data_IF_731783553153
#
_entry.id   IF_731783553153
#
_cell.length_a   1.000
_cell.length_b   1.000
_cell.length_c   1.000
_cell.angle_alpha   90.00
_cell.angle_beta   90.00
_cell.angle_gamma   90.00
#
_symmetry.space_group_name_H-M   'P 1'
#
loop_
_entity.id
_entity.type
_entity.pdbx_description
1 polymer ?
#
# COMPACT_ATOMS: atom_id res chain seq x y z
N UNK A 1 -12.43 32.61 2.07
CA UNK A 1 -12.65 30.79 1.92
C UNK A 1 -12.34 30.23 3.08
N UNK A 2 -13.69 29.89 3.46
CA UNK A 2 -13.68 28.98 4.55
C UNK A 2 -13.52 27.28 4.41
N UNK A 3 -13.03 26.49 5.28
CA UNK A 3 -12.99 25.34 5.22
C UNK A 3 -13.19 24.63 6.15
N UNK A 4 -13.93 23.28 5.45
CA UNK A 4 -14.64 22.44 6.03
C UNK A 4 -14.31 20.64 6.45
N UNK A 5 -14.59 20.51 7.32
CA UNK A 5 -14.09 18.89 7.75
C UNK A 5 -15.11 17.97 6.83
N UNK A 6 -14.60 16.57 6.65
CA UNK A 6 -15.77 15.87 5.99
C UNK A 6 -16.77 15.40 7.52
N UNK A 7 -16.41 15.46 7.87
CA UNK A 7 -17.57 15.18 9.41
C UNK A 7 -18.41 16.22 9.54
N UNK A 8 -18.36 17.48 9.20
CA UNK A 8 -19.33 18.45 8.82
C UNK A 8 -20.12 18.89 8.10
N UNK A 9 -19.87 17.68 6.63
CA UNK A 9 -20.79 18.15 5.58
C UNK A 9 -20.71 16.58 5.06
N UNK A 10 -20.57 15.50 6.04
CA UNK A 10 -20.59 14.29 5.21
C UNK A 10 -22.35 12.93 5.36
N UNK A 11 -22.99 14.59 6.64
CA UNK A 11 -24.58 13.73 6.59
C UNK A 11 -25.64 14.72 5.57
N UNK A 12 -24.98 15.33 4.66
CA UNK A 12 -25.83 16.06 3.77
C UNK A 12 -25.27 15.92 2.06
N UNK A 13 -24.51 15.12 1.92
CA UNK A 13 -23.85 14.17 0.74
C UNK A 13 -24.50 12.90 0.83
N UNK A 14 -25.72 12.49 -0.54
CA UNK A 14 -25.77 10.75 -0.80
C UNK A 14 -25.15 10.37 -1.47
N UNK A 15 -24.49 9.16 -1.45
CA UNK A 15 -23.85 8.20 -2.51
C UNK A 15 -24.72 7.71 -3.61
N UNK A 16 -24.85 8.11 -4.57
CA UNK A 16 -25.87 7.50 -5.57
C UNK A 16 -25.28 6.48 -6.35
N UNK A 17 -24.19 6.79 -6.71
CA UNK A 17 -23.42 5.54 -7.62
C UNK A 17 -23.17 4.31 -6.90
N UNK A 18 -22.82 3.01 -7.31
CA UNK A 18 -22.32 2.18 -6.70
C UNK A 18 -21.27 2.28 -6.42
N UNK A 19 -20.30 2.39 -4.96
CA UNK A 19 -19.47 2.11 -4.81
C UNK A 19 -18.54 0.72 -5.05
N UNK A 20 -17.31 0.89 -5.98
CA UNK A 20 -16.23 -0.46 -6.07
C UNK A 20 -15.81 -1.02 -4.91
N UNK A 21 -15.62 -0.49 -3.92
CA UNK A 21 -15.17 -0.60 -2.69
C UNK A 21 -16.12 -1.40 -1.60
N UNK A 22 -16.20 -1.83 -0.98
CA UNK A 22 -16.98 -2.74 0.13
C UNK A 22 -16.58 -1.27 1.47
N UNK A 23 -17.75 -0.87 1.31
CA UNK A 23 -18.21 0.16 2.91
C UNK A 23 -18.61 -0.41 4.08
N UNK A 24 -16.80 -0.81 4.78
CA UNK A 24 -16.85 -0.85 6.28
C UNK A 24 -16.85 -0.24 7.37
N UNK A 25 -16.09 1.05 7.03
CA UNK A 25 -15.43 1.54 7.79
C UNK A 25 -16.05 3.00 8.03
N UNK A 26 -16.02 3.67 9.21
CA UNK A 26 -17.50 4.75 9.10
C UNK A 26 -16.40 5.91 9.08
N UNK A 27 -15.03 6.28 9.32
CA UNK A 27 -14.42 7.00 8.19
C UNK A 27 -14.27 7.49 6.54
N UNK A 28 -14.28 6.69 6.36
CA UNK A 28 -13.98 6.29 4.55
C UNK A 28 -15.79 6.29 4.13
N UNK A 29 -16.49 6.17 4.92
CA UNK A 29 -17.75 5.94 4.62
C UNK A 29 -18.14 7.56 4.71
N UNK A 30 -17.80 8.40 5.81
CA UNK A 30 -18.07 9.57 6.01
C UNK A 30 -16.99 10.43 4.31
N UNK A 31 -16.11 10.14 4.30
CA UNK A 31 -15.02 10.75 3.34
C UNK A 31 -16.14 10.71 1.56
N UNK A 32 -16.11 9.45 1.08
CA UNK A 32 -17.49 9.29 0.31
C UNK A 32 -18.87 9.75 0.59
N UNK A 33 -19.50 10.11 0.89
CA UNK A 33 -20.64 10.81 1.35
C UNK A 33 -20.01 12.38 1.50
N UNK A 34 -18.89 12.91 1.86
CA UNK A 34 -18.06 14.67 1.92
C UNK A 34 -17.62 14.72 0.61
N UNK A 35 -16.98 13.54 -0.34
CA UNK A 35 -17.24 13.56 -1.95
C UNK A 35 -18.29 13.82 -2.43
N UNK A 36 -19.40 13.27 -2.19
CA UNK A 36 -20.63 12.99 -3.20
C UNK A 36 -20.82 14.56 -3.05
N UNK A 37 -21.50 15.66 -1.59
CA UNK A 37 -21.69 16.46 -1.23
C UNK A 37 -21.02 17.49 -2.05
N UNK A 38 -19.42 17.51 -1.97
CA UNK A 38 -19.01 17.94 -2.85
C UNK A 38 -18.67 18.51 -4.20
N UNK A 39 -19.01 17.29 -4.73
CA UNK A 39 -19.14 16.91 -6.17
C UNK A 39 -20.78 17.46 -6.57
N UNK A 40 -21.79 17.30 -6.22
CA UNK A 40 -23.08 18.01 -6.25
C UNK A 40 -22.61 20.00 -6.19
N UNK A 41 -22.25 20.39 -5.17
CA UNK A 41 -22.53 21.67 -4.92
C UNK A 41 -21.43 22.98 -5.21
N UNK A 42 -21.48 23.10 -6.44
CA UNK A 42 -20.92 24.30 -7.43
C UNK A 42 -19.74 25.12 -6.50
N UNK A 43 -20.23 25.79 -5.37
CA UNK A 43 -18.85 26.34 -4.75
C UNK A 43 -18.27 25.63 -3.73
N UNK A 44 -17.98 24.42 -3.70
CA UNK A 44 -17.06 23.39 -3.29
C UNK A 44 -16.39 23.17 -3.31
N UNK A 45 -15.06 22.46 -3.52
CA UNK A 45 -13.51 21.92 -3.87
C UNK A 45 -13.60 20.72 -2.56
N UNK A 46 -12.71 19.76 -3.06
CA UNK A 46 -12.80 18.83 -2.16
C UNK A 46 -10.98 19.03 -2.12
N UNK A 47 -10.68 18.53 -1.28
CA UNK A 47 -8.73 18.57 -0.97
C UNK A 47 -8.70 17.20 -0.31
N UNK A 48 -8.59 16.08 -0.46
CA UNK A 48 -8.13 14.80 0.46
C UNK A 48 -6.80 15.06 1.27
N UNK A 49 -6.54 15.07 2.18
CA UNK A 49 -4.99 15.00 2.99
C UNK A 49 -4.87 13.27 2.78
N UNK A 50 -4.02 13.06 2.20
CA UNK A 50 -3.31 11.47 2.18
C UNK A 50 -2.47 11.11 3.04
N UNK A 51 -1.71 10.58 3.99
CA UNK A 51 -0.72 10.14 4.82
C UNK A 51 0.17 9.23 3.14
N UNK A 52 1.45 9.39 3.83
CA UNK A 52 1.79 8.10 3.06
C UNK A 52 1.95 6.83 3.70
N UNK A 53 0.73 6.35 2.86
CA UNK A 53 0.48 5.19 3.51
C UNK A 53 -0.26 4.23 2.39
N UNK A 54 0.90 2.86 2.58
CA UNK A 54 -0.30 1.55 1.56
C UNK A 54 -1.17 1.31 2.36
N UNK A 55 -2.19 1.12 1.61
CA UNK A 55 -3.53 0.13 2.48
C UNK A 55 -4.46 1.05 2.08
N UNK A 56 -6.16 1.11 2.92
CA UNK A 56 -7.03 1.51 2.49
C UNK A 56 -7.41 3.22 1.79
N UNK A 57 -6.01 3.91 2.37
CA UNK A 57 -6.23 5.03 1.61
C UNK A 57 -6.23 5.34 0.50
N UNK A 58 -5.40 4.43 -0.46
CA UNK A 58 -4.80 4.25 -1.53
C UNK A 58 -6.49 3.78 -2.46
N UNK A 59 -7.11 3.05 -2.16
CA UNK A 59 -8.65 2.37 -2.59
C UNK A 59 -9.63 3.87 -2.79
N UNK A 60 -9.48 4.35 -1.45
CA UNK A 60 -10.29 5.59 -0.68
C UNK A 60 -10.24 6.75 -2.13
N UNK A 61 -8.58 6.94 -2.00
CA UNK A 61 -8.24 7.98 -2.91
C UNK A 61 -8.92 7.66 -4.43
N UNK A 62 -8.73 6.66 -4.66
CA UNK A 62 -9.50 6.11 -6.10
C UNK A 62 -10.94 6.43 -5.94
N UNK A 63 -11.74 5.91 -5.08
CA UNK A 63 -12.99 6.03 -5.12
C UNK A 63 -13.66 7.39 -5.00
N UNK A 64 -12.72 8.06 -4.18
CA UNK A 64 -13.50 9.73 -3.98
C UNK A 64 -12.85 10.30 -5.44
N UNK A 65 -11.66 10.07 -5.83
CA UNK A 65 -11.36 10.73 -7.41
C UNK A 65 -12.42 10.33 -8.25
N UNK A 66 -12.86 9.20 -8.34
CA UNK A 66 -14.35 8.69 -9.53
C UNK A 66 -15.37 9.59 -8.95
N UNK A 67 -16.09 9.95 -7.63
CA UNK A 67 -17.32 10.55 -7.17
C UNK A 67 -17.01 11.86 -7.49
N UNK A 68 -15.85 12.90 -7.28
CA UNK A 68 -15.36 14.28 -7.74
C UNK A 68 -15.60 14.43 -9.09
N UNK A 69 -14.79 13.16 -9.96
CA UNK A 69 -14.15 13.86 -11.17
C UNK A 69 -15.60 13.53 -12.27
N UNK A 70 -16.58 12.99 -11.61
CA UNK A 70 -17.84 11.90 -12.46
C UNK A 70 -18.68 13.47 -12.34
N UNK A 71 -18.60 14.40 -11.76
CA UNK A 71 -19.27 15.18 -11.63
C UNK A 71 -18.38 16.70 -12.15
N UNK A 72 -17.42 16.42 -13.05
CA UNK A 72 -16.14 17.52 -13.66
C UNK A 72 -15.66 18.28 -13.02
N UNK A 73 -15.04 17.81 -11.68
CA UNK A 73 -14.34 18.27 -10.42
C UNK A 73 -12.97 18.04 -10.44
N UNK A 74 -12.24 18.85 -10.00
CA UNK A 74 -11.03 18.46 -10.02
C UNK A 74 -10.66 17.99 -8.55
N UNK A 75 -10.31 16.47 -8.69
CA UNK A 75 -10.16 15.99 -7.68
C UNK A 75 -8.88 16.25 -7.26
N UNK A 76 -8.12 16.86 -5.67
CA UNK A 76 -6.71 17.31 -5.33
C UNK A 76 -6.58 16.58 -4.22
N UNK A 77 -5.32 16.35 -4.17
CA UNK A 77 -4.58 15.37 -2.98
C UNK A 77 -3.80 15.71 -2.78
N UNK A 78 -3.58 16.19 -1.52
CA UNK A 78 -2.11 16.80 -0.72
C UNK A 78 -1.69 15.04 0.04
N UNK A 79 -0.08 14.66 -0.47
CA UNK A 79 0.76 14.05 0.11
C UNK A 79 0.94 14.22 1.63
N UNK A 80 0.97 14.45 2.23
CA UNK A 80 1.52 14.31 3.64
C UNK A 80 2.75 13.71 4.15
N UNK A 81 3.68 13.70 4.88
CA UNK A 81 4.88 13.25 5.24
C UNK A 81 4.73 13.81 6.51
N UNK A 82 5.81 13.02 7.13
CA UNK A 82 5.93 13.56 8.91
C UNK A 82 7.26 14.59 8.72
N UNK A 83 7.73 14.93 7.78
CA UNK A 83 8.42 16.29 7.08
C UNK A 83 7.19 17.55 7.24
N UNK A 84 7.77 18.61 7.70
CA UNK A 84 7.22 20.27 7.82
C UNK A 84 6.76 20.63 6.70
N UNK A 85 6.91 20.39 5.15
CA UNK A 85 7.12 20.79 4.14
C UNK A 85 6.12 21.11 3.61
N UNK A 86 5.49 22.41 4.35
CA UNK A 86 3.98 23.43 4.34
C UNK A 86 4.41 23.79 2.46
N UNK A 87 5.71 24.06 2.14
CA UNK A 87 5.79 24.86 0.92
C UNK A 87 5.16 23.91 -0.18
N UNK A 88 4.84 22.80 -0.57
CA UNK A 88 4.22 21.97 -1.66
C UNK A 88 3.03 22.09 -1.31
N UNK A 89 2.63 21.99 -0.20
CA UNK A 89 1.04 22.30 0.19
C UNK A 89 0.12 23.69 -0.27
N UNK A 90 1.16 24.54 -0.05
CA UNK A 90 0.73 25.57 -0.36
C UNK A 90 0.47 25.92 -1.72
N UNK A 91 1.43 25.78 -2.06
CA UNK A 91 1.88 25.91 -3.45
C UNK A 91 0.38 25.14 -4.68
N UNK A 92 0.06 23.59 -3.71
CA UNK A 92 -1.27 23.02 -4.48
C UNK A 92 -2.17 23.73 -4.45
N UNK A 93 -2.42 24.22 -3.17
CA UNK A 93 -3.67 25.08 -3.13
C UNK A 93 -3.98 26.15 -3.29
N UNK A 94 -2.84 27.02 -3.78
CA UNK A 94 -2.98 28.12 -4.35
C UNK A 94 -2.70 27.94 -5.99
N UNK A 95 -2.46 27.26 -6.65
CA UNK A 95 -2.45 26.54 -7.88
C UNK A 95 -4.47 26.13 -7.98
N UNK A 96 -4.98 25.40 -6.82
CA UNK A 96 -6.22 25.19 -7.16
C UNK A 96 -7.01 26.24 -7.12
N UNK A 97 -6.88 27.26 -6.21
CA UNK A 97 -7.40 28.54 -6.04
C UNK A 97 -7.24 29.24 -7.63
N UNK A 98 -6.42 29.01 -7.79
CA UNK A 98 -6.05 29.73 -9.19
C UNK A 98 -6.99 28.95 -10.54
N UNK A 99 -7.38 27.75 -10.41
CA UNK A 99 -8.19 26.78 -11.29
C UNK A 99 -9.58 27.11 -11.04
N UNK A 100 -9.47 27.07 -9.92
CA UNK A 100 -11.46 27.63 -9.51
C UNK A 100 -11.71 29.12 -9.69
N UNK A 101 -10.79 30.10 -9.97
CA UNK A 101 -11.51 31.20 -10.35
C UNK A 101 -11.05 31.62 -11.50
N UNK A 102 -9.98 30.49 -12.81
CA UNK A 102 -10.16 30.71 -14.01
C UNK A 102 -11.39 30.09 -14.42
N UNK A 103 -12.00 29.23 -13.65
CA UNK A 103 -13.05 27.93 -14.42
C UNK A 103 -14.75 29.05 -13.98
N UNK A 104 -14.85 29.86 -13.18
CA UNK A 104 -15.45 30.75 -12.71
C UNK A 104 -15.65 32.24 -13.98
N UNK A 105 -14.46 32.51 -14.22
CA UNK A 105 -14.10 33.64 -15.39
C UNK A 105 -14.51 33.21 -16.40
N UNK A 106 -14.37 31.95 -16.70
CA UNK A 106 -15.59 31.11 -18.16
C UNK A 106 -16.08 30.63 -17.98
N UNK A 107 -17.12 30.91 -17.08
CA UNK A 107 -18.25 30.25 -17.14
C UNK A 107 -18.27 28.57 -17.39
N UNK A 108 -17.05 27.88 -16.84
CA UNK A 108 -16.93 26.73 -17.34
C UNK A 108 -18.59 25.67 -16.67
N UNK A 109 -19.21 24.54 -17.64
CA UNK A 109 -19.91 24.21 -17.46
C UNK A 109 -19.13 22.53 -16.81
N UNK A 110 -19.98 21.86 -15.76
CA UNK A 110 -19.30 20.74 -15.46
C UNK A 110 -19.82 19.50 -16.29
N UNK A 111 -18.93 19.00 -16.89
CA UNK A 111 -19.82 17.58 -17.92
C UNK A 111 -19.76 16.17 -16.97
N UNK A 112 -21.42 16.18 -16.46
CA UNK A 112 -20.88 14.45 -15.87
C UNK A 112 -20.96 13.51 -16.68
N UNK A 113 -20.04 12.83 -15.75
CA UNK A 113 -19.69 11.44 -16.91
C UNK A 113 -20.61 10.38 -15.56
N UNK A 114 -20.76 8.93 -16.07
CA UNK A 114 -21.12 8.28 -15.81
C UNK A 114 -19.96 7.09 -15.51
N UNK A 115 -20.05 6.69 -14.25
CA UNK A 115 -19.16 5.88 -13.09
C UNK A 115 -19.42 4.21 -14.39
N UNK A 116 -18.61 4.34 -14.80
CA UNK A 116 -18.32 2.78 -15.00
C UNK A 116 -17.43 1.84 -14.84
N UNK A 117 -17.65 1.10 -13.85
CA UNK A 117 -16.52 -0.39 -13.51
C UNK A 117 -16.65 -1.40 -14.76
N UNK A 118 -16.04 -1.10 -15.23
CA UNK A 118 -15.06 -2.28 -15.57
C UNK A 118 -14.30 -2.97 -14.66
N UNK A 119 -15.31 -4.12 -13.98
CA UNK A 119 -14.74 -4.72 -13.15
C UNK A 119 -13.78 -5.90 -14.58
N UNK A 120 -12.48 -5.68 -14.54
CA UNK A 120 -11.87 -7.44 -14.95
C UNK A 120 -12.56 -8.86 -14.39
N UNK A 121 -12.45 -9.53 -15.10
CA UNK A 121 -12.66 -10.77 -14.41
C UNK A 121 -11.39 -10.84 -14.13
N UNK A 122 -11.38 -10.89 -12.96
CA UNK A 122 -9.79 -10.57 -12.04
C UNK A 122 -9.82 -12.23 -11.05
N UNK A 123 -8.93 -13.17 -11.33
CA UNK A 123 -8.72 -14.18 -10.34
C UNK A 123 -9.32 -13.38 -8.66
N UNK A 124 -9.80 -14.28 -8.03
CA UNK A 124 -10.13 -13.53 -7.06
C UNK A 124 -9.12 -13.24 -5.85
N UNK A 125 -7.85 -13.19 -6.32
CA UNK A 125 -6.87 -13.13 -5.08
C UNK A 125 -6.08 -11.58 -5.45
N UNK A 126 -6.53 -11.34 -6.68
CA UNK A 126 -5.24 -9.53 -7.21
C UNK A 126 -6.36 -8.38 -7.42
N UNK A 127 -6.36 -8.14 -6.38
CA UNK A 127 -7.09 -6.09 -6.40
C UNK A 127 -6.03 -5.07 -5.52
N UNK A 128 -4.77 -5.49 -5.39
CA UNK A 128 -4.05 -3.63 -4.95
C UNK A 128 -2.89 -3.94 -5.57
N UNK A 129 -2.79 -3.44 -6.52
CA UNK A 129 -1.67 -2.65 -7.16
C UNK A 129 -0.58 -1.50 -6.19
N UNK A 130 0.53 -2.03 -5.54
CA UNK A 130 1.50 -1.44 -4.54
C UNK A 130 1.59 -2.77 -3.10
N UNK A 131 0.29 -3.48 -3.17
CA UNK A 131 0.16 -4.45 -2.12
C UNK A 131 1.08 -5.87 -2.50
N UNK A 132 1.43 -5.91 -3.56
CA UNK A 132 2.05 -7.29 -4.35
C UNK A 132 3.68 -7.28 -4.36
N UNK A 133 3.83 -5.73 -4.25
CA UNK A 133 5.34 -6.14 -4.77
C UNK A 133 6.00 -6.22 -3.38
N UNK A 134 5.39 -6.45 -1.99
CA UNK A 134 6.69 -7.00 -1.01
C UNK A 134 6.93 -8.08 -1.50
N UNK A 135 5.92 -9.00 -1.97
CA UNK A 135 5.68 -10.74 -2.15
C UNK A 135 6.66 -10.99 -3.31
N UNK A 136 6.44 -9.78 -4.51
CA UNK A 136 7.48 -9.74 -5.46
C UNK A 136 8.97 -9.53 -5.37
N UNK A 137 9.42 -9.27 -4.56
CA UNK A 137 10.62 -8.70 -3.99
C UNK A 137 11.18 -10.12 -3.36
N UNK A 138 10.42 -10.31 -2.69
CA UNK A 138 10.65 -11.39 -1.46
C UNK A 138 11.08 -12.71 -2.97
N UNK A 139 10.06 -13.01 -4.14
CA UNK A 139 10.46 -13.82 -5.07
C UNK A 139 11.92 -13.65 -5.83
N UNK A 140 11.55 -12.63 -6.06
CA UNK A 140 13.26 -11.86 -6.73
C UNK A 140 13.96 -11.93 -6.54
N UNK A 141 14.33 -11.97 -5.36
CA UNK A 141 15.45 -11.94 -3.66
C UNK A 141 15.64 -13.36 -4.01
N UNK A 142 14.78 -14.48 -3.82
CA UNK A 142 14.79 -15.49 -3.55
C UNK A 142 15.13 -16.33 -4.56
N UNK A 143 14.84 -16.02 -6.41
CA UNK A 143 15.38 -16.23 -7.31
C UNK A 143 16.81 -15.79 -7.68
N UNK A 144 17.27 -15.18 -6.99
CA UNK A 144 18.79 -14.18 -7.06
C UNK A 144 20.00 -14.73 -5.61
N UNK A 145 19.20 -16.22 -5.59
CA UNK A 145 19.96 -17.12 -4.78
C UNK A 145 20.03 -16.60 -2.97
N UNK A 146 19.33 -15.23 -2.82
CA UNK A 146 18.76 -15.16 -1.04
C UNK A 146 17.60 -15.89 0.06
N UNK A 147 17.98 -16.43 0.48
CA UNK A 147 17.63 -17.30 1.35
C UNK A 147 17.18 -16.72 2.47
N UNK A 148 17.70 -15.84 2.71
CA UNK A 148 17.33 -15.02 4.37
C UNK A 148 16.44 -13.70 3.72
N UNK A 149 15.79 -13.78 4.71
CA UNK A 149 14.95 -12.63 4.26
C UNK A 149 14.30 -12.16 5.70
N UNK A 150 14.35 -11.13 6.14
CA UNK A 150 13.70 -9.69 6.81
C UNK A 150 12.95 -9.10 6.66
N UNK A 151 11.57 -9.24 7.03
CA UNK A 151 10.29 -8.41 6.66
C UNK A 151 9.88 -7.70 7.31
N UNK A 152 11.14 -6.56 8.04
CA UNK A 152 10.23 -5.19 8.93
C UNK A 152 9.61 -4.67 8.74
N UNK A 153 8.27 -4.31 9.24
CA UNK A 153 6.97 -3.83 9.11
C UNK A 153 6.66 -3.09 9.93
N UNK A 154 6.16 -1.86 9.78
CA UNK A 154 5.25 -0.99 11.39
C UNK A 154 4.23 -2.15 11.96
N UNK A 155 3.45 -2.06 12.99
CA UNK A 155 2.54 -2.88 13.57
C UNK A 155 1.69 -1.97 13.22
N UNK A 156 0.73 -3.26 12.78
CA UNK A 156 -0.86 -3.01 12.39
C UNK A 156 -0.67 -2.94 10.87
N UNK A 157 0.53 -2.77 10.14
CA UNK A 157 0.33 -2.53 8.62
C UNK A 157 -0.81 -3.93 7.61
N UNK A 158 -1.74 -3.51 7.45
CA UNK A 158 -2.63 -4.45 6.66
C UNK A 158 -2.09 -5.18 5.73
N UNK A 159 -1.28 -3.73 4.92
CA UNK A 159 -0.91 -4.82 3.65
C UNK A 159 0.26 -5.88 3.95
N UNK A 160 1.30 -5.37 5.28
CA UNK A 160 2.41 -6.41 5.58
C UNK A 160 2.06 -7.73 5.57
N UNK A 161 0.73 -7.46 6.76
CA UNK A 161 0.32 -8.85 7.08
C UNK A 161 -0.43 -9.34 6.11
N UNK A 162 -1.42 -8.91 5.23
CA UNK A 162 -1.89 -9.93 3.88
C UNK A 162 -1.02 -10.42 2.89
N UNK A 163 -0.12 -9.73 2.32
CA UNK A 163 0.72 -10.02 1.13
C UNK A 163 2.19 -10.28 1.86
N UNK A 164 2.90 -9.60 3.51
CA UNK A 164 4.33 -10.04 3.41
C UNK A 164 3.63 -11.03 4.16
N UNK A 165 3.57 -11.05 5.53
CA UNK A 165 3.04 -12.40 6.52
C UNK A 165 2.32 -13.25 5.85
N UNK A 166 1.30 -12.75 5.34
CA UNK A 166 0.08 -13.80 4.76
C UNK A 166 0.91 -14.92 3.91
N UNK A 167 1.76 -14.41 2.82
CA UNK A 167 2.15 -15.24 1.42
C UNK A 167 3.54 -15.91 2.10
N UNK A 168 4.31 -15.82 3.29
CA UNK A 168 5.23 -16.48 3.57
C UNK A 168 5.35 -18.07 3.78
N UNK A 169 4.06 -18.59 4.72
CA UNK A 169 3.66 -20.08 3.89
C UNK A 169 3.56 -20.30 1.98
N UNK A 170 3.07 -19.96 1.39
CA UNK A 170 3.31 -20.42 0.22
C UNK A 170 4.69 -20.13 -0.49
N UNK A 171 5.28 -18.88 -0.06
CA UNK A 171 7.02 -18.78 -0.39
C UNK A 171 7.63 -19.92 0.18
N UNK A 172 7.60 -20.05 1.44
CA UNK A 172 8.36 -21.47 1.78
C UNK A 172 7.61 -23.15 1.49
N UNK A 173 6.36 -23.32 0.83
CA UNK A 173 6.43 -24.42 -0.27
C UNK A 173 7.37 -24.18 -0.94
N UNK A 174 6.92 -23.29 -2.03
CA UNK A 174 7.60 -22.76 -3.46
C UNK A 174 8.77 -23.14 -3.48
N UNK A 175 9.74 -22.37 -1.84
CA UNK A 175 11.31 -22.30 -2.20
C UNK A 175 11.76 -22.76 -0.75
N UNK A 176 11.81 -24.29 -0.48
CA UNK A 176 12.02 -24.92 0.65
C UNK A 176 13.16 -24.31 1.64
N UNK A 177 14.13 -23.87 1.24
CA UNK A 177 15.55 -22.99 1.28
C UNK A 177 15.40 -21.68 2.28
N UNK A 178 14.22 -21.21 1.90
CA UNK A 178 13.83 -20.06 2.42
C UNK A 178 13.60 -19.93 3.71
N UNK A 179 14.23 -19.05 4.60
CA UNK A 179 13.92 -18.42 5.48
C UNK A 179 13.74 -16.72 6.19
N UNK A 180 12.39 -16.96 5.79
CA UNK A 180 11.44 -15.41 6.29
C UNK A 180 11.33 -15.29 7.26
N UNK A 181 11.33 -14.13 7.89
CA UNK A 181 10.90 -13.91 9.27
C UNK A 181 10.08 -12.26 9.15
N UNK A 182 9.02 -12.11 9.76
CA UNK A 182 8.59 -11.12 9.80
C UNK A 182 9.20 -10.02 11.06
N UNK A 183 9.09 -8.93 10.99
CA UNK A 183 9.29 -8.13 12.52
C UNK A 183 8.37 -7.13 12.63
N UNK A 184 7.84 -6.77 13.68
CA UNK A 184 6.60 -5.88 13.73
C UNK A 184 7.69 -4.79 14.68
N UNK A 185 7.66 -3.70 13.86
CA UNK A 185 7.99 -2.82 14.74
C UNK A 185 7.10 -1.76 15.04
N UNK A 186 6.67 -1.61 16.62
CA UNK A 186 6.30 -0.53 17.00
C UNK A 186 7.39 0.22 18.26
N UNK A 187 6.93 1.66 18.10
CA UNK A 187 7.61 2.61 19.26
C UNK A 187 6.97 1.99 20.88
N UNK A 188 5.64 1.45 20.71
CA UNK A 188 5.15 1.05 21.99
C UNK A 188 5.89 -0.66 22.67
N UNK A 189 6.32 -1.63 21.88
CA UNK A 189 7.16 -3.16 21.70
C UNK A 189 8.24 -2.33 22.35
N UNK A 190 8.77 -4.04 22.92
CA UNK A 190 10.13 -3.79 23.45
C UNK A 190 10.85 -4.54 22.45
N UNK A 191 12.09 -3.53 22.12
CA UNK A 191 12.97 -4.12 21.58
C UNK A 191 13.50 -5.51 21.70
N UNK A 192 13.22 -5.76 23.06
CA UNK A 192 14.19 -7.48 23.52
C UNK A 192 13.12 -8.48 22.22
N UNK A 193 11.84 -8.37 21.32
CA UNK A 193 10.95 -8.90 21.14
C UNK A 193 11.55 -8.72 19.44
N UNK A 194 11.95 -8.13 19.01
CA UNK A 194 12.59 -7.84 17.63
C UNK A 194 13.94 -8.46 17.29
N UNK A 195 14.75 -8.21 18.49
CA UNK A 195 15.72 -8.76 18.73
C UNK A 195 15.84 -10.28 18.59
N UNK A 196 15.18 -10.82 19.65
CA UNK A 196 15.18 -12.23 19.79
C UNK A 196 14.51 -13.10 17.93
N UNK A 197 13.75 -12.44 17.39
CA UNK A 197 13.15 -12.77 16.55
C UNK A 197 14.36 -12.48 14.86
N UNK A 198 15.25 -11.80 15.31
CA UNK A 198 16.51 -11.31 14.33
C UNK A 198 17.70 -12.33 15.11
N UNK A 199 18.17 -13.05 16.19
CA UNK A 199 19.04 -13.84 16.37
C UNK A 199 18.14 -15.19 16.36
N UNK A 200 17.17 -15.54 16.48
CA UNK A 200 16.72 -16.92 16.13
C UNK A 200 16.60 -17.50 14.56
N UNK A 201 16.38 -15.79 13.34
CA UNK A 201 16.82 -15.93 12.14
C UNK A 201 17.88 -16.22 12.17
N UNK A 202 18.96 -15.66 12.29
CA UNK A 202 20.36 -15.76 12.44
C UNK A 202 21.02 -17.09 12.79
N UNK A 203 20.70 -17.94 13.77
CA UNK A 203 21.10 -19.01 13.97
C UNK A 203 20.62 -20.25 13.04
N UNK A 204 19.25 -19.75 12.29
CA UNK A 204 19.12 -20.82 11.55
C UNK A 204 19.65 -20.40 9.99
N UNK A 205 19.83 -19.09 9.86
CA UNK A 205 20.82 -19.11 8.63
C UNK A 205 22.39 -19.32 8.99
N UNK A 206 23.12 -19.67 10.17
CA UNK A 206 24.54 -19.63 10.11
C UNK A 206 24.62 -21.59 10.01
N UNK A 207 23.41 -22.27 10.62
CA UNK A 207 23.17 -23.37 10.60
C UNK A 207 22.99 -24.06 8.93
N UNK A 208 22.38 -23.59 8.64
CA UNK A 208 22.18 -23.61 6.62
C UNK A 208 23.45 -23.54 6.01
N UNK A 209 24.21 -22.78 6.42
CA UNK A 209 25.66 -22.39 5.71
C UNK A 209 26.74 -23.45 6.29
N UNK A 210 26.68 -23.69 7.56
CA UNK A 210 27.59 -24.97 7.93
C UNK A 210 27.14 -26.18 7.41
N UNK A 211 25.86 -26.84 7.11
CA UNK A 211 25.07 -27.79 5.94
C UNK A 211 25.73 -27.64 4.78
N UNK A 212 25.88 -26.40 3.92
CA UNK A 212 26.18 -26.09 2.79
C UNK A 212 27.27 -26.54 2.53
N UNK A 213 28.02 -26.06 3.60
CA UNK A 213 29.71 -25.76 3.49
C UNK A 213 30.46 -27.56 3.90
N UNK A 214 29.54 -28.25 4.88
CA UNK A 214 29.96 -30.10 4.85
C UNK A 214 29.63 -30.48 3.42
N UNK A 215 28.56 -30.47 2.99
CA UNK A 215 28.27 -30.83 1.69
C UNK A 215 29.14 -30.67 0.58
N UNK A 216 29.17 -29.32 0.80
CA UNK A 216 30.74 -29.06 -0.66
C UNK A 216 31.91 -29.92 -0.27
N UNK A 217 32.24 -29.45 0.75
CA UNK A 217 33.49 -30.55 2.00
C UNK A 217 33.26 -32.46 0.96
N UNK A 218 32.13 -32.62 1.38
CA UNK A 218 32.24 -34.10 0.92
C UNK A 218 31.88 -34.41 -0.44
N UNK A 219 31.09 -33.51 -1.09
CA UNK A 219 31.39 -33.90 -2.46
C UNK A 219 32.71 -33.63 -2.86
N UNK A 220 33.58 -32.70 -2.68
CA UNK A 220 35.00 -32.68 -2.77
C UNK A 220 35.82 -33.66 -2.80
N UNK A 221 35.45 -34.54 -1.82
CA UNK A 221 35.86 -35.15 -1.40
C UNK A 221 35.63 -36.25 -2.45
N UNK A 222 34.93 -36.94 -2.43
CA UNK A 222 33.64 -38.28 -3.34
C UNK A 222 34.31 -37.88 -4.53
N UNK A 223 34.86 -36.50 -5.39
CA UNK A 223 34.94 -36.06 -6.43
C UNK A 223 36.68 -36.44 -6.22
N UNK A 224 37.65 -36.16 -5.64
CA UNK A 224 38.87 -36.63 -5.45
C UNK A 224 39.08 -38.16 -5.59
N UNK A 225 38.30 -38.93 -4.96
CA UNK A 225 38.37 -40.58 -4.62
C UNK A 225 37.80 -40.87 -5.91
N UNK A 226 37.20 -40.44 -7.07
CA UNK A 226 36.36 -40.98 -7.97
C UNK A 226 37.85 -40.86 -9.22
N UNK A 227 38.74 -39.74 -8.83
CA UNK A 227 39.66 -39.61 -10.02
C UNK A 227 41.10 -40.19 -9.44
N UNK A 228 41.28 -40.89 -7.87
CA UNK A 228 42.13 -41.59 -8.19
C UNK A 228 41.91 -43.13 -7.79
N UNK A 229 40.30 -43.44 -8.54
CA UNK A 229 39.95 -44.89 -8.91
C UNK A 229 40.47 -45.32 -9.97
N UNK A 230 40.62 -44.68 -11.07
CA UNK A 230 41.19 -45.06 -12.30
C UNK A 230 42.26 -44.93 -12.48
#
# INVERSE_FOLDING_TARGET
MAVLTEDSVSHLGKIQEKLRVVDQWMYHSRLYRAAAFAADELCVEMIQLNSFGCGLDAVTTDQVSEIVSSKGKIYTVLKIDEGSNLGAAKIRIRSLKAAMDERKRKNYKAVEEKIVYKNPLFTAGNQTGEGWFLTAEMIELLESGVSNIVCLQPFACLPNHVTGKGMIKALKERYPSSNIVAIDYDPGASNVNQLNRIKLMLSVAYKNLEEEAEFYEETELIRCISYVRT
#
